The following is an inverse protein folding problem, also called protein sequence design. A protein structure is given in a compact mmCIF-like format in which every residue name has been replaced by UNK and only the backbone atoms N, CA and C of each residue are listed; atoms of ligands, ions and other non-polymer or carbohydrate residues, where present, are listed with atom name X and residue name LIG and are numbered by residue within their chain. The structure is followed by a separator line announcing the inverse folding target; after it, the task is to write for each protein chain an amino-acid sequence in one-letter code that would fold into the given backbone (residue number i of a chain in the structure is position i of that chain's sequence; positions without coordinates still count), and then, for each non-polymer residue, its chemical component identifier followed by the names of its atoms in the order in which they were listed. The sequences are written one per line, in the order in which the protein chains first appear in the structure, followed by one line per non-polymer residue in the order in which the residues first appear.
data_IF_374400681550
#
_entry.id   IF_374400681550
#
_cell.length_a   1.000
_cell.length_b   1.000
_cell.length_c   1.000
_cell.angle_alpha   90.00
_cell.angle_beta   90.00
_cell.angle_gamma   90.00
#
_symmetry.space_group_name_H-M   'P 1'
#
loop_
_entity.id
_entity.type
_entity.pdbx_description
1 polymer ?
#
# COMPACT_ATOMS: atom_id res chain seq x y z
N UNK A 1 -20.22 -1.45 -11.34
CA UNK A 1 -19.92 -0.04 -12.74
C UNK A 1 -19.71 0.93 -11.79
N UNK A 2 -21.02 1.38 -10.63
CA UNK A 2 -20.81 2.22 -10.07
C UNK A 2 -19.83 3.17 -9.85
N UNK A 3 -18.36 2.95 -9.88
CA UNK A 3 -17.38 3.45 -9.47
C UNK A 3 -16.22 3.67 -10.39
N UNK A 4 -16.39 2.52 -11.47
CA UNK A 4 -15.99 3.54 -13.09
C UNK A 4 -14.09 2.72 -12.68
N UNK A 5 -13.53 2.24 -12.18
CA UNK A 5 -12.15 1.88 -11.71
C UNK A 5 -11.65 3.05 -10.18
N UNK A 6 -12.09 3.78 -10.00
CA UNK A 6 -11.92 4.57 -9.14
C UNK A 6 -11.77 4.25 -7.60
N UNK A 7 -12.08 2.95 -7.18
CA UNK A 7 -12.04 2.82 -5.93
C UNK A 7 -11.53 0.78 -6.17
N UNK A 8 -10.55 0.81 -5.83
CA UNK A 8 -9.27 0.04 -5.94
C UNK A 8 -9.66 -1.08 -4.78
N UNK A 9 -10.50 -0.88 -4.01
CA UNK A 9 -10.02 -2.05 -2.89
C UNK A 9 -12.24 -1.24 -2.44
N UNK A 10 -12.89 -1.67 -3.51
CA UNK A 10 -14.64 -1.65 -3.50
C UNK A 10 -15.21 -2.31 -2.46
N UNK A 11 -14.57 -3.71 -2.11
CA UNK A 11 -15.17 -4.65 -1.16
C UNK A 11 -14.58 -3.84 -0.08
N UNK A 12 -13.71 -3.33 0.52
CA UNK A 12 -12.86 -3.20 1.43
C UNK A 12 -13.96 -1.78 2.58
N UNK A 13 -14.36 -1.16 1.86
CA UNK A 13 -15.66 -0.26 2.88
C UNK A 13 -16.53 -1.39 3.42
N UNK A 14 -17.06 -2.18 2.49
CA UNK A 14 -18.81 -2.72 2.90
C UNK A 14 -17.85 -4.37 4.10
N UNK A 15 -16.65 -4.65 3.77
CA UNK A 15 -16.10 -5.86 4.70
C UNK A 15 -15.57 -4.97 6.08
N UNK A 16 -14.69 -3.72 5.87
CA UNK A 16 -14.87 -3.11 7.23
C UNK A 16 -16.03 -2.33 7.91
N UNK A 17 -17.16 -2.00 7.26
CA UNK A 17 -18.30 -2.02 7.90
C UNK A 17 -18.80 -3.41 8.71
N UNK A 18 -18.76 -4.16 7.84
CA UNK A 18 -19.30 -5.28 8.73
C UNK A 18 -18.36 -5.77 9.59
N UNK A 19 -16.65 -5.86 9.62
CA UNK A 19 -16.15 -5.86 10.60
C UNK A 19 -16.37 -5.41 12.07
N UNK A 20 -16.35 -3.92 11.87
CA UNK A 20 -17.11 -3.23 12.83
C UNK A 20 -18.22 -3.42 13.38
N UNK A 21 -19.29 -3.56 12.50
CA UNK A 21 -20.64 -4.15 13.26
C UNK A 21 -20.88 -5.62 14.21
N UNK A 22 -20.07 -6.42 13.42
CA UNK A 22 -19.22 -7.64 14.52
C UNK A 22 -18.68 -7.42 15.62
N UNK A 23 -17.59 -6.58 15.36
CA UNK A 23 -17.07 -6.20 16.66
C UNK A 23 -17.82 -5.40 17.20
N UNK A 24 -18.26 -4.98 17.48
CA UNK A 24 -19.46 -3.71 18.10
C UNK A 24 -20.55 -4.85 18.88
N UNK A 25 -20.57 -5.57 18.12
CA UNK A 25 -21.87 -6.74 18.57
C UNK A 25 -21.11 -7.85 19.69
N UNK A 26 -20.19 -8.25 19.09
CA UNK A 26 -19.15 -9.12 19.99
C UNK A 26 -18.43 -8.77 21.20
N UNK A 27 -17.81 -7.91 21.12
CA UNK A 27 -17.15 -7.37 22.27
C UNK A 27 -17.66 -6.58 22.86
N UNK A 28 -18.71 -5.27 22.43
CA UNK A 28 -19.32 -4.66 23.37
C UNK A 28 -20.35 -4.87 23.96
N UNK A 29 -21.18 -5.58 23.37
CA UNK A 29 -22.81 -5.88 23.14
C UNK A 29 -22.90 -7.11 24.09
N UNK A 30 -21.81 -8.41 23.53
CA UNK A 30 -21.99 -9.58 24.45
C UNK A 30 -21.00 -10.24 25.18
N UNK A 31 -19.52 -9.10 25.55
CA UNK A 31 -19.11 -8.90 26.39
C UNK A 31 -18.18 -10.00 25.93
N UNK A 32 -17.90 -10.68 24.91
CA UNK A 32 -17.03 -11.71 24.41
C UNK A 32 -15.57 -11.30 24.58
N UNK A 33 -14.25 -11.95 25.29
CA UNK A 33 -12.91 -11.47 25.56
C UNK A 33 -12.39 -11.15 24.07
N UNK A 34 -12.08 -9.75 23.99
CA UNK A 34 -10.79 -9.73 22.86
C UNK A 34 -9.46 -10.47 23.12
N UNK A 35 -9.45 -11.59 21.47
CA UNK A 35 -8.15 -12.01 21.54
C UNK A 35 -7.11 -10.98 22.04
N UNK A 36 -5.93 -11.27 22.72
CA UNK A 36 -5.03 -10.44 22.69
C UNK A 36 -4.12 -10.62 21.30
N UNK A 37 -4.03 -9.04 20.88
CA UNK A 37 -3.16 -9.26 19.85
C UNK A 37 -1.99 -9.58 19.68
N UNK A 38 -1.44 -10.48 18.50
CA UNK A 38 -0.05 -11.00 18.64
C UNK A 38 0.69 -9.79 18.77
N UNK A 39 2.03 -10.28 20.10
CA UNK A 39 2.83 -9.33 20.04
C UNK A 39 3.91 -9.19 18.95
N UNK A 40 4.02 -7.69 18.21
CA UNK A 40 5.46 -7.65 17.01
C UNK A 40 6.77 -8.59 17.48
N UNK A 41 6.79 -8.89 18.43
CA UNK A 41 7.90 -9.87 18.87
C UNK A 41 7.34 -11.05 18.19
N UNK A 42 6.27 -11.81 18.22
CA UNK A 42 6.16 -13.06 17.70
C UNK A 42 6.25 -13.20 16.61
N UNK A 43 6.52 -12.17 15.61
CA UNK A 43 6.51 -12.05 14.08
C UNK A 43 7.98 -12.45 13.76
N UNK A 44 8.37 -13.44 13.02
CA UNK A 44 9.42 -14.13 12.99
C UNK A 44 9.70 -12.95 11.63
N UNK A 45 11.25 -12.47 12.12
CA UNK A 45 11.41 -11.42 10.86
C UNK A 45 12.70 -12.19 9.78
N UNK A 46 12.34 -12.16 8.95
CA UNK A 46 13.00 -12.72 7.57
C UNK A 46 14.61 -12.28 7.31
N UNK A 47 15.68 -12.75 6.68
CA UNK A 47 16.65 -11.81 6.46
C UNK A 47 16.50 -11.25 5.07
N UNK A 48 16.80 -10.19 5.50
CA UNK A 48 16.63 -8.86 4.47
C UNK A 48 16.94 -9.33 3.13
N UNK A 49 18.40 -10.20 2.93
CA UNK A 49 18.96 -10.66 1.90
C UNK A 49 17.66 -11.95 1.12
N UNK A 50 17.88 -12.63 1.92
CA UNK A 50 16.92 -13.82 1.53
C UNK A 50 15.61 -13.18 0.54
N UNK A 51 14.68 -12.12 1.15
CA UNK A 51 13.37 -12.19 0.92
C UNK A 51 13.67 -10.54 -0.23
N UNK A 52 14.93 -10.30 -0.41
CA UNK A 52 15.35 -9.32 -1.29
C UNK A 52 15.25 -10.28 -2.76
N UNK A 53 16.02 -11.22 -2.65
CA UNK A 53 16.77 -11.98 -3.62
C UNK A 53 15.43 -13.24 -4.05
N UNK A 54 14.40 -13.32 -3.14
CA UNK A 54 13.27 -14.29 -3.24
C UNK A 54 12.51 -13.37 -4.13
N UNK A 55 11.94 -12.02 -3.60
CA UNK A 55 10.79 -11.35 -4.51
C UNK A 55 11.84 -10.35 -5.84
N UNK A 56 12.62 -10.55 -5.54
CA UNK A 56 13.73 -10.03 -6.97
C UNK A 56 13.63 -10.70 -8.16
N UNK A 57 13.87 -12.17 -7.75
CA UNK A 57 13.48 -13.02 -8.56
C UNK A 57 12.07 -13.28 -9.52
N UNK A 58 11.57 -13.31 -8.07
CA UNK A 58 9.56 -13.66 -9.16
C UNK A 58 9.66 -12.32 -9.72
N UNK A 59 9.48 -11.23 -9.05
CA UNK A 59 9.46 -9.86 -9.78
C UNK A 59 10.21 -9.83 -11.34
N UNK A 60 11.56 -10.14 -11.26
CA UNK A 60 12.39 -9.91 -12.15
C UNK A 60 11.64 -10.57 -13.63
N UNK A 61 11.04 -12.10 -12.95
CA UNK A 61 10.94 -13.11 -13.92
C UNK A 61 9.51 -12.11 -14.44
N UNK A 62 8.54 -11.65 -13.68
CA UNK A 62 7.69 -11.21 -14.71
C UNK A 62 8.28 -9.82 -15.96
N UNK A 63 9.51 -9.38 -15.48
CA UNK A 63 9.92 -8.21 -16.69
C UNK A 63 10.39 -9.25 -17.79
N UNK A 64 10.77 -10.51 -17.82
CA UNK A 64 11.57 -10.97 -18.31
C UNK A 64 10.20 -11.68 -19.26
N UNK A 65 9.16 -12.49 -18.90
CA UNK A 65 8.33 -12.45 -19.17
C UNK A 65 7.69 -11.40 -20.17
N UNK A 66 7.92 -10.27 -20.19
CA UNK A 66 7.18 -9.59 -20.03
C UNK A 66 7.90 -8.73 -22.00
N UNK A 67 8.89 -9.08 -21.38
CA UNK A 67 10.32 -8.26 -22.67
C UNK A 67 9.80 -9.81 -23.87
N UNK A 68 10.00 -11.26 -22.95
CA UNK A 68 9.60 -11.91 -24.05
C UNK A 68 7.86 -12.28 -24.89
N UNK A 69 7.31 -11.51 -24.34
CA UNK A 69 6.07 -11.45 -24.92
C UNK A 69 5.95 -10.27 -25.72
N UNK A 70 7.17 -9.47 -26.03
CA UNK A 70 7.34 -8.11 -26.94
C UNK A 70 6.88 -6.75 -26.39
N UNK A 71 6.57 -6.49 -25.11
CA UNK A 71 6.32 -5.15 -24.49
C UNK A 71 7.77 -4.41 -24.74
N UNK A 72 7.19 -3.39 -25.35
CA UNK A 72 7.92 -2.04 -25.60
C UNK A 72 8.48 -1.22 -25.03
N UNK A 73 9.41 -1.02 -24.72
CA UNK A 73 9.34 0.75 -23.85
C UNK A 73 8.33 1.31 -23.59
N UNK A 74 7.97 2.18 -24.90
CA UNK A 74 7.29 3.11 -25.79
C UNK A 74 5.81 2.62 -25.23
N UNK A 75 5.26 1.69 -24.98
CA UNK A 75 3.99 0.89 -24.42
C UNK A 75 3.62 1.05 -23.00
N UNK A 76 4.71 0.52 -22.06
CA UNK A 76 4.75 0.66 -20.87
C UNK A 76 5.10 2.36 -20.05
N UNK A 77 5.73 3.19 -21.45
CA UNK A 77 5.89 4.66 -21.10
C UNK A 77 4.06 4.79 -21.35
N UNK A 78 3.30 4.83 -22.34
CA UNK A 78 2.10 5.04 -22.39
C UNK A 78 1.28 4.94 -21.20
N UNK A 79 1.61 3.90 -20.33
CA UNK A 79 1.14 3.57 -19.30
C UNK A 79 1.19 4.28 -17.96
N UNK A 80 2.89 4.73 -17.73
CA UNK A 80 3.36 5.82 -16.64
C UNK A 80 2.34 6.97 -16.75
N UNK A 81 2.37 7.63 -17.92
CA UNK A 81 2.03 8.93 -18.55
C UNK A 81 0.68 9.01 -19.05
N UNK A 82 -0.22 8.17 -18.85
CA UNK A 82 -1.62 7.88 -18.97
C UNK A 82 -2.41 8.91 -18.33
N UNK A 83 -3.02 9.73 -19.08
CA UNK A 83 -4.21 11.15 -18.68
C UNK A 83 -4.91 10.86 -17.84
N UNK A 84 -5.47 9.39 -17.89
CA UNK A 84 -6.53 9.17 -16.88
C UNK A 84 -6.15 7.81 -16.65
N UNK A 85 -6.95 7.35 -15.38
CA UNK A 85 -6.43 6.13 -14.47
C UNK A 85 -7.13 5.44 -15.91
N UNK A 86 -5.89 3.91 -15.67
CA UNK A 86 -6.52 3.08 -16.30
C UNK A 86 -7.22 1.65 -15.42
N UNK A 87 -8.24 1.54 -15.75
CA UNK A 87 -8.93 0.45 -14.96
C UNK A 87 -8.76 -0.98 -15.28
N UNK A 88 -8.00 -1.39 -15.80
CA UNK A 88 -7.36 -2.61 -16.69
C UNK A 88 -6.57 -2.91 -17.33
N UNK A 89 -5.36 -2.77 -17.20
CA UNK A 89 -4.30 -2.87 -17.97
C UNK A 89 -4.04 -4.24 -19.06
N UNK A 90 -4.48 -4.90 -18.39
CA UNK A 90 -4.00 -6.38 -18.94
C UNK A 90 -4.75 -6.55 -20.52
N UNK A 91 -6.32 -5.11 -19.97
CA UNK A 91 -7.41 -5.93 -21.16
C UNK A 91 -7.72 -4.72 -22.30
N UNK A 92 -6.65 -3.25 -22.00
CA UNK A 92 -6.43 -2.17 -22.13
C UNK A 92 -5.24 -1.94 -23.06
N UNK A 93 -4.48 -2.43 -22.82
CA UNK A 93 -2.62 -2.35 -23.13
C UNK A 93 -1.84 -3.13 -23.27
N UNK A 94 -2.69 -4.46 -23.13
CA UNK A 94 -1.96 -5.78 -22.91
C UNK A 94 -1.18 -6.58 -21.89
N UNK A 95 -1.11 -7.74 -22.15
CA UNK A 95 -0.96 -8.75 -20.91
C UNK A 95 0.81 -8.81 -20.70
N UNK A 96 1.63 -8.06 -21.87
CA UNK A 96 3.19 -7.85 -21.64
C UNK A 96 3.15 -6.75 -21.07
N UNK A 97 2.24 -5.46 -21.09
CA UNK A 97 2.13 -3.82 -20.29
C UNK A 97 2.35 -4.00 -18.84
N UNK A 98 0.80 -5.03 -18.45
CA UNK A 98 0.75 -5.34 -17.54
C UNK A 98 1.99 -6.39 -16.42
N UNK A 99 2.19 -7.48 -17.33
CA UNK A 99 3.59 -8.08 -16.53
C UNK A 99 4.99 -7.18 -16.06
N UNK A 100 5.08 -6.37 -17.22
CA UNK A 100 6.09 -5.46 -17.23
C UNK A 100 5.89 -4.37 -15.83
N UNK A 101 4.48 -3.86 -16.10
CA UNK A 101 4.34 -3.38 -14.36
C UNK A 101 4.02 -3.69 -13.60
N UNK A 102 3.69 -5.36 -13.11
CA UNK A 102 4.34 -5.79 -12.02
C UNK A 102 5.74 -6.07 -11.45
N UNK A 103 6.75 -6.22 -12.98
CA UNK A 103 7.67 -6.13 -12.77
C UNK A 103 8.43 -4.91 -12.01
N UNK A 104 8.36 -3.58 -13.19
CA UNK A 104 8.67 -2.41 -12.53
C UNK A 104 8.28 -2.10 -11.04
N UNK A 105 7.09 -2.39 -11.14
CA UNK A 105 6.07 -1.79 -9.78
C UNK A 105 7.02 -2.27 -8.22
N UNK A 106 6.72 -3.70 -8.45
CA UNK A 106 7.64 -4.33 -7.79
C UNK A 106 8.89 -4.13 -7.05
N UNK A 107 10.16 -4.07 -8.21
CA UNK A 107 10.97 -3.11 -7.92
C UNK A 107 11.03 -1.61 -7.31
N UNK A 108 10.12 -1.23 -7.35
CA UNK A 108 10.11 -0.34 -6.69
C UNK A 108 9.15 -0.31 -5.61
N UNK A 109 8.42 -0.63 -5.19
CA UNK A 109 7.87 -1.66 -3.63
C UNK A 109 9.61 -1.76 -2.54
N UNK A 110 9.58 -2.43 -3.47
CA UNK A 110 11.37 -3.31 -3.00
C UNK A 110 12.40 -2.62 -2.51
N UNK A 111 12.73 -1.66 -3.67
CA UNK A 111 13.54 -0.31 -3.36
C UNK A 111 13.21 0.17 -1.97
N UNK A 112 11.85 0.75 -2.28
CA UNK A 112 11.08 1.73 -1.15
C UNK A 112 11.38 1.00 0.37
N UNK A 113 10.27 0.25 0.49
CA UNK A 113 11.07 -0.48 1.60
C UNK A 113 12.26 -0.90 2.43
N UNK A 114 12.88 -1.47 1.66
CA UNK A 114 14.55 -0.91 1.70
C UNK A 114 15.43 0.39 2.01
N UNK A 115 14.81 1.65 1.62
CA UNK A 115 15.23 2.75 1.58
C UNK A 115 14.43 3.20 2.80
N UNK A 116 13.15 3.03 3.40
CA UNK A 116 12.67 2.90 4.77
C UNK A 116 12.86 2.24 6.05
N UNK A 117 14.21 0.75 5.62
CA UNK A 117 14.53 0.42 6.81
C UNK A 117 13.22 -0.61 7.35
N UNK A 118 11.81 -1.13 6.87
CA UNK A 118 11.05 -1.80 7.37
C UNK A 118 11.58 -3.42 7.19
N UNK A 119 11.18 -3.91 8.49
CA UNK A 119 11.40 -5.17 8.88
C UNK A 119 10.67 -5.94 7.82
N UNK A 120 11.21 -7.59 7.31
CA UNK A 120 10.29 -8.13 6.73
C UNK A 120 9.80 -9.39 7.38
N UNK A 121 8.49 -9.76 7.10
CA UNK A 121 8.18 -10.88 7.95
C UNK A 121 6.70 -10.87 7.20
N UNK A 122 6.07 -12.42 7.42
CA UNK A 122 5.37 -12.72 6.55
C UNK A 122 4.01 -11.64 6.57
N UNK A 123 3.93 -10.87 7.14
CA UNK A 123 3.09 -9.23 6.71
C UNK A 123 3.47 -8.71 5.57
N UNK A 124 4.69 -8.03 6.06
CA UNK A 124 5.41 -7.31 4.84
C UNK A 124 5.21 -7.67 3.59
N UNK A 125 5.66 -9.30 3.09
CA UNK A 125 5.64 -10.07 2.16
C UNK A 125 3.93 -9.90 1.75
N UNK A 126 2.94 -10.21 2.54
CA UNK A 126 1.64 -10.11 2.06
C UNK A 126 1.43 -8.69 1.48
N UNK A 127 1.72 -7.80 2.39
CA UNK A 127 1.75 -6.33 1.45
C UNK A 127 2.62 -6.15 -0.07
N UNK A 128 3.49 -6.82 -0.21
CA UNK A 128 3.92 -6.42 -1.15
C UNK A 128 2.98 -7.06 -2.33
N UNK A 129 2.82 -7.85 -2.12
CA UNK A 129 1.94 -8.96 -3.52
C UNK A 129 0.68 -8.47 -3.15
N UNK A 130 -0.16 -7.70 -2.23
CA UNK A 130 -1.23 -7.20 -2.33
C UNK A 130 -0.81 -6.03 -3.08
N UNK A 131 -0.04 -4.91 -3.10
CA UNK A 131 0.12 -3.84 -3.68
C UNK A 131 0.13 -4.68 -5.49
N UNK A 132 1.15 -5.49 -5.81
CA UNK A 132 1.27 -5.87 -6.96
C UNK A 132 -0.19 -6.12 -7.14
N UNK A 133 -1.32 -6.82 -6.59
CA UNK A 133 -2.68 -7.35 -7.10
C UNK A 133 -3.44 -5.64 -7.56
N UNK A 134 -2.57 -4.83 -7.55
CA UNK A 134 -3.81 -3.59 -7.95
C UNK A 134 -2.91 -2.86 -9.42
N UNK A 135 -1.88 -4.04 -9.72
CA UNK A 135 -1.58 -3.42 -11.07
C UNK A 135 -1.85 -3.39 -12.08
N UNK A 136 -2.96 -4.71 -12.15
CA UNK A 136 -3.79 -4.36 -13.28
C UNK A 136 -4.93 -3.62 -13.29
N UNK A 137 -5.66 -3.09 -12.01
CA UNK A 137 -6.18 -2.02 -11.97
C UNK A 137 -5.45 -0.38 -11.70
N UNK A 138 -4.55 -0.63 -12.44
CA UNK A 138 -3.82 1.06 -12.94
C UNK A 138 -3.01 1.48 -11.62
N UNK A 139 -2.42 0.94 -10.92
CA UNK A 139 -1.23 1.08 -9.92
C UNK A 139 -0.04 0.95 -10.56
N UNK A 140 0.61 2.01 -10.63
CA UNK A 140 1.91 1.92 -11.53
C UNK A 140 3.17 3.02 -10.43
N UNK A 141 4.50 2.71 -10.80
CA UNK A 141 5.47 3.54 -10.15
C UNK A 141 4.62 4.93 -10.41
N UNK A 142 4.71 5.66 -11.96
CA UNK A 142 3.95 7.10 -11.36
C UNK A 142 2.71 7.51 -11.14
N UNK A 143 1.83 6.80 -10.34
CA UNK A 143 1.25 7.54 -9.70
C UNK A 143 0.66 6.89 -8.30
N UNK A 144 2.27 6.16 -7.81
CA UNK A 144 2.12 5.31 -6.36
C UNK A 144 2.93 6.20 -5.96
N UNK A 145 4.31 7.09 -6.48
CA UNK A 145 5.33 7.45 -5.73
C UNK A 145 4.73 8.93 -4.88
N UNK A 146 3.62 9.89 -5.18
CA UNK A 146 3.97 10.88 -4.56
C UNK A 146 2.73 10.52 -3.28
N UNK A 147 2.08 9.36 -3.56
CA UNK A 147 1.70 8.35 -1.86
C UNK A 147 2.23 7.96 -1.12
N UNK A 148 3.35 7.43 -1.84
CA UNK A 148 4.91 6.80 -0.71
C UNK A 148 5.28 8.08 0.08
N UNK A 149 5.74 8.92 -0.84
CA UNK A 149 6.46 10.93 -0.66
C UNK A 149 5.24 11.11 0.83
N UNK A 150 4.21 11.04 0.21
CA UNK A 150 3.24 11.89 1.29
C UNK A 150 2.67 11.19 2.68
N UNK A 151 3.04 9.68 2.47
CA UNK A 151 3.58 8.87 3.94
C UNK A 151 4.64 8.89 4.63
N UNK A 152 6.02 9.78 3.95
CA UNK A 152 7.22 9.98 4.50
C UNK A 152 7.12 11.46 5.14
N UNK A 153 6.38 12.34 4.60
CA UNK A 153 6.19 13.48 4.39
C UNK A 153 5.08 13.48 6.11
N UNK A 154 4.35 12.58 5.80
CA UNK A 154 3.26 12.53 7.54
C UNK A 154 4.12 12.11 8.75
N UNK A 155 4.88 11.33 8.67
CA UNK A 155 5.78 10.68 9.50
C UNK A 155 6.62 11.85 9.99
N UNK A 156 7.34 12.62 9.39
CA UNK A 156 8.20 13.89 9.59
C UNK A 156 7.06 15.28 10.22
N UNK A 157 6.15 15.11 9.77
CA UNK A 157 5.07 15.92 10.24
C UNK A 157 4.43 15.63 11.44
N UNK A 158 4.19 14.39 12.21
CA UNK A 158 3.81 13.63 13.52
C UNK A 158 5.05 13.61 14.15
N UNK A 159 6.07 12.99 13.89
CA UNK A 159 7.27 13.61 14.77
C UNK A 159 7.27 15.07 15.01
N UNK A 160 7.33 16.34 14.26
CA UNK A 160 7.22 17.55 14.70
C UNK A 160 6.30 17.73 15.72
N UNK A 161 4.98 17.50 15.22
CA UNK A 161 4.17 17.64 15.90
C UNK A 161 3.91 16.75 17.64
N UNK A 162 4.85 15.98 17.76
CA UNK A 162 5.14 15.62 18.94
C UNK A 162 6.28 15.81 20.01
N UNK A 163 6.99 16.95 19.28
CA UNK A 163 7.84 17.67 19.90
C UNK A 163 7.07 18.83 20.29
N UNK A 164 6.26 19.63 19.71
CA UNK A 164 5.38 20.70 20.22
C UNK A 164 4.14 20.45 21.30
N UNK A 165 4.08 18.63 21.29
CA UNK A 165 3.01 18.43 22.24
C UNK A 165 3.97 17.98 23.40
N UNK A 166 5.22 18.44 23.95
CA UNK A 166 6.14 18.02 24.68
C UNK A 166 6.77 16.50 24.58
N UNK A 167 6.59 15.90 23.20
CA UNK A 167 7.14 14.81 23.22
C UNK A 167 8.61 14.77 23.01
N UNK A 168 9.08 13.42 22.31
CA UNK A 168 10.34 13.21 21.60
C UNK A 168 10.19 13.21 19.82
N UNK A 169 11.02 13.94 19.07
CA UNK A 169 10.82 13.45 17.77
C UNK A 169 10.79 11.96 17.73
N UNK A 170 9.90 11.66 17.18
CA UNK A 170 9.97 9.95 16.20
C UNK A 170 9.60 9.90 15.13
N UNK A 171 10.62 9.27 14.02
CA UNK A 171 10.01 9.22 12.67
C UNK A 171 9.98 7.41 12.70
N UNK A 172 8.42 7.10 12.34
CA UNK A 172 8.10 5.52 12.48
C UNK A 172 7.73 4.94 11.45
N UNK A 173 7.96 5.44 9.94
CA UNK A 173 7.60 5.43 8.92
C UNK A 173 7.54 3.65 8.09
N UNK A 174 8.95 3.10 9.12
CA UNK A 174 8.96 1.54 9.03
C UNK A 174 8.48 0.75 10.05
N UNK A 175 7.21 1.45 10.78
CA UNK A 175 6.44 0.76 11.84
C UNK A 175 5.63 -0.21 11.04
N UNK A 176 5.22 -1.43 11.51
CA UNK A 176 4.34 -2.51 10.90
C UNK A 176 2.79 -1.70 10.45
N UNK A 177 2.51 -1.05 11.44
CA UNK A 177 1.34 -0.59 11.18
C UNK A 177 1.30 0.71 9.80
N UNK A 178 2.13 1.66 9.52
CA UNK A 178 2.05 2.49 9.00
C UNK A 178 2.29 1.61 7.75
N UNK A 179 3.47 0.78 7.63
CA UNK A 179 4.01 -0.31 6.38
C UNK A 179 2.39 -0.71 5.70
N UNK A 180 1.71 -1.20 6.42
CA UNK A 180 0.30 -1.99 6.28
C UNK A 180 -0.79 -0.68 5.91
N UNK A 181 -0.98 0.61 6.59
CA UNK A 181 -1.30 1.66 6.15
C UNK A 181 -1.12 1.94 4.93
N UNK A 182 0.27 1.79 4.64
CA UNK A 182 1.03 2.40 2.60
C UNK A 182 0.04 1.82 2.06
N UNK A 183 -0.13 0.02 2.34
CA UNK A 183 -0.68 -0.76 1.21
C UNK A 183 -1.99 -0.16 0.78
N UNK A 184 -2.82 0.10 1.93
CA UNK A 184 -4.49 0.39 1.43
C UNK A 184 -4.32 1.62 1.04
N UNK A 185 -3.31 2.79 1.55
CA UNK A 185 -2.92 4.09 0.60
C UNK A 185 -2.92 4.00 -0.63
N UNK A 186 -2.25 2.74 -1.03
CA UNK A 186 -2.10 2.40 -2.60
C UNK A 186 -3.44 2.62 -3.66
N UNK A 187 -4.62 2.18 -3.03
CA UNK A 187 -5.63 2.34 -3.47
C UNK A 187 -6.31 4.03 -3.72
N UNK A 188 -5.61 4.85 -3.46
CA UNK A 188 -5.42 6.47 -3.79
C UNK A 188 -4.91 6.87 -4.84
N UNK A 189 -4.59 6.07 -5.39
CA UNK A 189 -3.83 5.72 -7.18
C UNK A 189 -4.60 6.47 -8.19
N UNK A 190 -5.40 6.39 -8.30
CA UNK A 190 -6.65 7.07 -9.25
C UNK A 190 -6.77 8.34 -8.85
N UNK A 191 -6.48 9.32 -7.15
CA UNK A 191 -6.65 10.47 -7.19
C UNK A 191 -5.20 11.20 -7.83
N UNK A 192 -4.14 10.38 -7.60
CA UNK A 192 -3.00 11.02 -8.46
C UNK A 192 -3.10 10.81 -9.94
N UNK A 193 -3.64 9.65 -10.29
CA UNK A 193 -3.70 9.74 -12.11
C UNK A 193 -4.60 10.85 -12.62
N UNK A 194 -5.73 11.54 -11.84
CA UNK A 194 -7.03 12.27 -12.31
C UNK A 194 -6.19 13.86 -12.27
N UNK A 195 -6.32 13.60 -10.58
CA UNK A 195 -5.83 15.15 -9.93
C UNK A 195 -4.56 15.49 -10.14
N UNK A 196 -3.51 15.00 -10.54
CA UNK A 196 -2.16 15.33 -10.46
C UNK A 196 -1.49 14.44 -9.10
N UNK A 197 -0.55 14.67 -8.69
CA UNK A 197 0.82 14.22 -8.01
C UNK A 197 0.28 14.73 -6.29
N UNK A 198 0.08 16.44 -6.78
CA UNK A 198 0.17 17.28 -5.42
C UNK A 198 -1.08 16.33 -4.88
N UNK A 199 -2.09 16.34 -5.58
CA UNK A 199 -3.45 16.14 -4.62
C UNK A 199 -3.37 14.78 -4.02
N UNK A 200 -2.63 13.65 -4.78
CA UNK A 200 -1.85 12.30 -4.46
C UNK A 200 -1.47 12.30 -3.22
N UNK A 201 -0.76 13.04 -3.01
CA UNK A 201 0.51 13.68 -1.35
C UNK A 201 -0.52 14.06 -0.17
N UNK A 202 -1.26 14.68 -0.75
CA UNK A 202 -2.49 15.05 0.59
C UNK A 202 -3.17 14.14 0.83
N UNK A 203 -3.94 13.79 -0.23
CA UNK A 203 -4.62 12.54 -0.01
C UNK A 203 -4.09 11.46 0.93
N UNK A 204 -2.62 11.21 0.73
CA UNK A 204 -2.23 10.15 1.71
C UNK A 204 -1.68 10.93 2.49
N UNK A 205 -1.16 11.94 2.69
CA UNK A 205 -1.11 12.62 4.10
C UNK A 205 -2.31 12.90 5.24
N UNK A 206 -3.40 12.66 4.84
CA UNK A 206 -4.42 12.88 5.32
C UNK A 206 -4.83 11.16 5.60
N UNK A 207 -5.03 10.05 4.61
CA UNK A 207 -4.61 8.78 5.15
C UNK A 207 -3.62 8.31 6.22
N UNK A 208 -2.57 8.71 6.21
CA UNK A 208 -1.48 8.57 7.19
C UNK A 208 -2.28 8.85 8.74
N UNK A 209 -2.72 9.84 8.57
CA UNK A 209 -3.37 10.36 10.05
C UNK A 209 -4.75 9.49 10.62
N UNK A 210 -5.43 9.23 9.54
CA UNK A 210 -6.52 8.48 9.72
C UNK A 210 -6.25 7.02 10.16
N UNK A 211 -4.93 6.63 9.39
CA UNK A 211 -4.39 4.99 9.64
C UNK A 211 -4.18 5.21 11.54
N UNK A 212 -3.70 6.10 11.90
CA UNK A 212 -2.60 5.88 12.72
C UNK A 212 -3.60 6.38 14.08
N UNK A 213 -4.81 6.92 13.90
CA UNK A 213 -5.75 7.06 14.89
C UNK A 213 -7.05 6.10 14.92
N UNK A 214 -7.55 5.22 14.13
CA UNK A 214 -8.70 4.67 14.14
C UNK A 214 -7.98 3.46 15.62
N UNK A 215 -6.98 2.91 15.47
CA UNK A 215 -6.56 1.99 16.55
C UNK A 215 -7.33 2.10 18.09
N UNK A 216 -6.95 3.73 17.80
CA UNK A 216 -7.21 4.86 19.24
C UNK A 216 -8.81 4.78 19.42
N UNK A 217 -10.05 4.66 18.23
CA UNK A 217 -11.31 4.84 18.37
C UNK A 217 -11.86 3.72 18.70
N UNK A 218 -11.34 2.17 18.29
CA UNK A 218 -11.37 1.22 18.56
C UNK A 218 -10.44 0.57 19.91
N UNK A 219 -10.28 1.18 20.54
CA UNK A 219 -9.72 0.60 21.51
C UNK A 219 -8.67 -0.68 20.89
N UNK A 220 -7.77 -0.09 20.03
CA UNK A 220 -7.12 -0.95 19.44
C UNK A 220 -7.36 -2.43 18.42
N UNK A 221 -8.25 -1.85 18.07
CA UNK A 221 -8.94 -3.34 17.29
C UNK A 221 -8.73 -2.49 15.50
N UNK A 222 -8.17 -3.14 14.96
CA UNK A 222 -7.76 -2.22 13.72
C UNK A 222 -7.85 -3.46 13.23
N UNK A 223 -8.70 -2.75 11.77
CA UNK A 223 -9.42 -3.75 10.87
C UNK A 223 -8.27 -3.76 9.59
N UNK A 224 -7.02 -3.93 9.23
CA UNK A 224 -5.97 -4.19 8.90
C UNK A 224 -5.39 -5.71 8.97
#
# INVERSE_FOLDING_TARGET
KVQKGFDLYSAALPVGLAGFFLNATLYKTLGVVLPAAPSADTLQVASRLTVNLFCGILIGLCIVFALAMGCKPKQYWALLTAPEHVGSVSSQMGTEVFLMNVGVFGLFILAYYNLIGASFNGVTLGIIFCMLCTCNSGSHPGNVWPIMLGYVLASFLAGGLSIVAGGNFTFVINAQAIVVGLCFANGLSPITSKYGWFWGMVAAVMHYFLVTSVPNLHGGFCLY
#
